data_IF_702283294830
#
_entry.id   IF_702283294830
#
_cell.length_a   1.000
_cell.length_b   1.000
_cell.length_c   1.000
_cell.angle_alpha   90.00
_cell.angle_beta   90.00
_cell.angle_gamma   90.00
#
_symmetry.space_group_name_H-M   'P 1'
#
loop_
_entity.id
_entity.type
_entity.pdbx_description
1 polymer ?
#
# COMPACT_ATOMS: atom_id res chain seq x y z
N UNK A 1 -23.81 23.68 -53.97
CA UNK A 1 -24.48 24.73 -54.88
C UNK A 1 -23.45 25.60 -55.26
N UNK A 2 -23.35 26.35 -56.23
CA UNK A 2 -21.60 27.62 -56.58
C UNK A 2 -22.41 28.95 -57.24
N UNK A 3 -21.46 29.33 -57.46
CA UNK A 3 -21.18 30.06 -58.53
C UNK A 3 -20.18 31.41 -58.10
N UNK A 4 -19.79 32.32 -59.23
CA UNK A 4 -18.46 32.08 -60.15
C UNK A 4 -17.76 33.24 -60.93
N UNK A 5 -16.74 32.88 -61.55
CA UNK A 5 -15.99 34.07 -62.01
C UNK A 5 -14.91 34.84 -61.81
N UNK A 6 -13.88 34.85 -62.56
CA UNK A 6 -13.67 34.81 -64.19
C UNK A 6 -12.59 34.68 -64.75
N UNK A 7 -12.26 34.09 -66.24
CA UNK A 7 -11.60 34.27 -66.62
C UNK A 7 -11.43 35.72 -67.24
N UNK A 8 -9.77 35.95 -68.44
CA UNK A 8 -9.13 36.44 -69.43
C UNK A 8 -7.91 36.49 -69.15
N UNK A 9 -7.21 35.65 -70.13
CA UNK A 9 -6.65 35.97 -71.65
C UNK A 9 -5.56 36.96 -71.58
N UNK A 10 -4.60 36.33 -72.21
CA UNK A 10 -3.48 36.77 -73.01
C UNK A 10 -3.13 38.35 -73.54
N UNK A 11 -1.55 38.40 -73.30
CA UNK A 11 -1.00 39.26 -74.70
C UNK A 11 0.73 38.49 -74.56
N UNK A 12 1.38 38.42 -75.52
CA UNK A 12 2.46 37.85 -76.57
C UNK A 12 3.26 39.42 -76.12
N UNK A 13 4.43 39.03 -75.65
CA UNK A 13 5.49 40.36 -76.07
C UNK A 13 6.42 39.62 -76.54
N UNK A 14 6.91 39.81 -78.09
CA UNK A 14 8.22 39.73 -78.35
C UNK A 14 9.54 40.82 -78.19
N UNK A 15 10.27 41.43 -77.83
CA UNK A 15 11.50 41.89 -78.73
C UNK A 15 12.58 41.46 -78.28
N UNK A 16 13.84 41.92 -79.65
CA UNK A 16 14.80 41.53 -80.14
C UNK A 16 16.08 40.89 -79.04
N UNK A 17 16.46 40.28 -79.61
CA UNK A 17 18.09 40.06 -80.11
C UNK A 17 19.14 41.20 -79.16
N UNK A 18 20.22 40.59 -78.21
CA UNK A 18 21.75 40.28 -78.76
C UNK A 18 22.51 40.01 -78.12
N UNK A 19 23.43 38.97 -78.32
CA UNK A 19 24.92 38.26 -77.34
C UNK A 19 25.64 39.49 -77.29
N UNK A 20 26.64 39.44 -76.30
CA UNK A 20 27.13 39.95 -75.90
C UNK A 20 28.72 39.26 -75.09
N UNK A 21 29.75 38.89 -75.98
CA UNK A 21 31.56 38.68 -75.23
C UNK A 21 31.64 37.78 -74.89
N UNK A 22 32.18 37.05 -74.98
CA UNK A 22 33.22 35.81 -74.05
C UNK A 22 34.14 37.01 -74.09
N UNK A 23 34.76 36.77 -72.71
CA UNK A 23 36.34 37.32 -72.53
C UNK A 23 36.74 36.41 -70.71
N UNK A 24 37.60 35.89 -71.75
CA UNK A 24 38.34 35.05 -71.32
C UNK A 24 38.80 35.53 -69.92
N UNK A 25 38.88 35.03 -68.28
CA UNK A 25 39.74 34.98 -67.31
C UNK A 25 40.37 33.74 -67.10
N UNK A 26 41.30 33.29 -67.04
CA UNK A 26 42.50 32.64 -66.82
C UNK A 26 41.53 31.83 -65.65
N UNK A 27 41.97 30.27 -66.07
CA UNK A 27 41.84 29.13 -65.20
C UNK A 27 43.00 28.79 -64.19
N UNK A 28 43.31 29.57 -62.98
CA UNK A 28 43.74 29.48 -61.97
C UNK A 28 43.80 28.04 -61.54
N UNK A 29 44.74 27.35 -61.13
CA UNK A 29 43.95 25.91 -60.66
C UNK A 29 43.63 25.96 -59.43
N UNK A 30 43.87 26.89 -58.13
CA UNK A 30 43.18 26.87 -57.26
C UNK A 30 42.17 27.24 -57.37
N UNK A 31 41.27 27.75 -58.36
CA UNK A 31 39.47 28.48 -58.65
C UNK A 31 39.32 27.52 -58.75
N UNK A 32 39.54 26.03 -59.86
CA UNK A 32 39.34 24.66 -59.80
C UNK A 32 38.79 24.01 -58.33
N UNK A 33 39.80 23.76 -57.52
CA UNK A 33 39.93 23.35 -56.26
C UNK A 33 38.91 23.48 -55.29
N UNK A 34 38.51 25.40 -55.35
CA UNK A 34 37.57 25.87 -54.31
C UNK A 34 36.59 25.38 -54.73
N UNK A 35 35.87 25.94 -55.98
CA UNK A 35 34.64 25.64 -56.93
C UNK A 35 34.37 23.78 -56.46
N UNK A 36 35.04 23.44 -56.77
CA UNK A 36 34.94 21.60 -56.31
C UNK A 36 34.59 21.22 -54.83
N UNK A 37 35.16 21.78 -54.01
CA UNK A 37 35.22 21.67 -52.46
C UNK A 37 33.80 22.20 -52.02
N UNK A 38 33.28 23.66 -52.29
CA UNK A 38 32.00 24.20 -52.38
C UNK A 38 31.14 23.34 -52.86
N UNK A 39 31.14 22.94 -54.23
CA UNK A 39 30.11 21.98 -54.76
C UNK A 39 30.28 20.63 -53.83
N UNK A 40 31.11 20.26 -53.44
CA UNK A 40 30.82 19.05 -52.64
C UNK A 40 30.10 19.34 -51.34
N UNK A 41 30.65 19.97 -50.82
CA UNK A 41 29.88 20.44 -49.64
C UNK A 41 28.48 21.13 -49.99
N UNK A 42 27.81 21.94 -50.85
CA UNK A 42 26.92 22.15 -51.04
C UNK A 42 26.31 20.58 -51.09
N UNK A 43 26.86 19.65 -52.00
CA UNK A 43 26.14 18.77 -52.34
C UNK A 43 25.71 18.00 -51.06
N UNK A 44 26.96 17.49 -50.21
CA UNK A 44 26.81 16.67 -49.01
C UNK A 44 26.18 16.89 -47.82
N UNK A 45 25.68 18.50 -47.78
CA UNK A 45 24.72 19.28 -46.93
C UNK A 45 23.44 18.88 -47.31
N UNK A 46 22.75 18.83 -48.94
CA UNK A 46 21.78 18.82 -49.32
C UNK A 46 21.03 16.92 -49.12
N UNK A 47 22.18 16.06 -49.23
CA UNK A 47 22.25 15.02 -48.84
C UNK A 47 22.06 14.53 -47.31
N UNK A 48 22.33 15.51 -46.49
CA UNK A 48 22.42 15.07 -45.01
C UNK A 48 21.01 15.72 -45.09
N UNK A 49 20.81 17.13 -44.85
CA UNK A 49 19.40 17.56 -45.30
C UNK A 49 18.25 16.54 -45.67
N UNK A 50 18.25 15.41 -46.77
CA UNK A 50 17.05 14.80 -47.37
C UNK A 50 17.35 13.70 -46.24
N UNK A 51 18.26 13.33 -46.02
CA UNK A 51 18.49 12.22 -44.56
C UNK A 51 17.63 12.65 -43.30
N UNK A 52 17.61 13.36 -42.93
CA UNK A 52 17.10 14.23 -41.67
C UNK A 52 15.97 14.47 -42.01
N UNK A 53 15.07 14.65 -42.99
CA UNK A 53 14.00 14.95 -43.30
C UNK A 53 13.18 13.42 -43.43
N UNK A 54 14.08 12.25 -43.91
CA UNK A 54 13.19 11.07 -43.86
C UNK A 54 13.25 10.51 -42.44
N UNK A 55 14.50 11.06 -41.32
CA UNK A 55 14.41 10.66 -40.44
C UNK A 55 12.86 11.31 -39.33
N UNK A 56 12.94 13.17 -39.77
CA UNK A 56 12.22 13.19 -39.15
C UNK A 56 10.61 12.56 -39.18
N UNK A 57 10.33 12.51 -40.68
CA UNK A 57 9.48 11.90 -40.69
C UNK A 57 9.22 10.38 -39.91
N UNK A 58 10.35 9.60 -39.73
CA UNK A 58 10.40 7.90 -39.35
C UNK A 58 9.80 8.70 -37.95
N UNK A 59 10.26 8.88 -37.13
CA UNK A 59 10.09 9.74 -35.43
C UNK A 59 8.55 10.00 -35.51
N UNK A 60 8.15 10.97 -36.49
CA UNK A 60 6.77 11.45 -36.27
C UNK A 60 5.69 10.06 -36.28
N UNK A 61 6.18 9.04 -37.56
CA UNK A 61 4.87 8.08 -37.25
C UNK A 61 5.12 7.09 -36.50
N UNK A 62 6.82 7.20 -35.48
CA UNK A 62 6.94 6.55 -34.06
C UNK A 62 6.09 7.32 -32.94
N UNK A 63 6.21 8.21 -33.11
CA UNK A 63 5.35 8.92 -32.52
C UNK A 63 4.06 8.91 -32.18
N UNK A 64 3.66 8.67 -33.58
CA UNK A 64 1.83 8.64 -34.05
C UNK A 64 1.48 6.98 -33.26
N UNK A 65 2.57 6.03 -33.51
CA UNK A 65 2.29 4.70 -33.34
C UNK A 65 2.45 4.08 -31.84
N UNK A 66 3.51 5.08 -30.83
CA UNK A 66 3.33 4.69 -29.84
C UNK A 66 2.25 5.47 -28.94
N UNK A 67 1.63 6.69 -29.55
CA UNK A 67 0.60 7.67 -28.96
C UNK A 67 -0.78 6.60 -29.01
N UNK A 68 -0.74 6.31 -30.50
CA UNK A 68 -1.80 5.31 -30.25
C UNK A 68 -1.97 4.48 -29.78
N UNK A 69 -0.52 3.55 -29.11
CA UNK A 69 -0.43 2.04 -28.22
C UNK A 69 -0.95 2.92 -26.57
N UNK A 70 -0.25 4.27 -26.16
CA UNK A 70 -0.70 4.72 -24.60
C UNK A 70 -2.36 4.56 -24.95
N UNK A 71 -3.15 5.25 -25.82
CA UNK A 71 -4.08 5.46 -25.98
C UNK A 71 -4.53 4.24 -25.65
N UNK A 72 -4.58 3.24 -26.47
CA UNK A 72 -5.12 1.90 -26.26
C UNK A 72 -5.17 1.05 -24.61
N UNK A 73 -3.54 1.68 -24.06
CA UNK A 73 -3.48 0.83 -22.81
C UNK A 73 -4.17 1.54 -21.77
N UNK A 74 -4.15 3.21 -21.88
CA UNK A 74 -5.40 4.22 -20.62
C UNK A 74 -6.68 3.19 -21.22
N UNK A 75 -7.43 3.27 -22.32
CA UNK A 75 -8.79 3.00 -22.24
C UNK A 75 -8.52 1.28 -21.66
N UNK A 76 -7.52 0.35 -21.56
CA UNK A 76 -8.01 -0.79 -21.01
C UNK A 76 -7.72 -0.91 -19.39
N UNK A 77 -6.97 0.33 -18.83
CA UNK A 77 -6.73 0.76 -17.59
C UNK A 77 -7.68 1.29 -17.08
N UNK A 78 -8.75 1.98 -17.90
CA UNK A 78 -10.14 2.91 -17.21
C UNK A 78 -11.03 1.75 -17.07
N UNK A 79 -10.88 0.29 -18.32
CA UNK A 79 -12.00 -0.58 -18.23
C UNK A 79 -11.70 -1.34 -17.04
N UNK A 80 -10.28 -1.95 -16.58
CA UNK A 80 -10.09 -2.43 -15.31
C UNK A 80 -10.15 -1.69 -14.22
N UNK A 81 -9.98 -0.65 -14.49
CA UNK A 81 -10.26 0.10 -13.14
C UNK A 81 -12.02 0.25 -12.35
N UNK A 82 -12.69 0.30 -13.77
CA UNK A 82 -14.39 0.65 -13.35
C UNK A 82 -14.98 -0.45 -12.90
N UNK A 83 -13.50 -1.99 -13.31
CA UNK A 83 -14.35 -3.45 -12.76
C UNK A 83 -13.69 -3.42 -11.59
N UNK A 84 -12.35 -2.78 -10.93
CA UNK A 84 -12.54 -2.53 -9.49
C UNK A 84 -13.09 -1.94 -8.53
N UNK A 85 -13.85 -0.91 -9.13
CA UNK A 85 -14.45 0.13 -8.42
C UNK A 85 -15.65 -0.57 -8.12
N UNK A 86 -16.21 -1.68 -9.36
CA UNK A 86 -17.34 -2.23 -9.32
C UNK A 86 -17.48 -2.95 -7.94
N UNK A 87 -16.26 -3.55 -7.88
CA UNK A 87 -16.56 -4.61 -6.58
C UNK A 87 -16.31 -3.60 -4.79
N UNK A 88 -17.70 -4.01 -4.87
CA UNK A 88 -17.92 -3.97 -3.15
C UNK A 88 -17.45 -5.10 -2.31
N UNK A 89 -16.29 -4.49 -1.41
CA UNK A 89 -15.62 -5.43 -0.52
C UNK A 89 -17.00 -5.57 0.59
N UNK A 90 -17.73 -6.53 0.85
CA UNK A 90 -18.69 -6.75 1.78
C UNK A 90 -18.27 -6.20 3.49
N UNK A 91 -17.00 -6.53 3.76
CA UNK A 91 -16.68 -6.48 4.72
C UNK A 91 -16.33 -4.81 5.03
N UNK A 92 -16.11 -3.82 4.11
CA UNK A 92 -15.76 -2.77 3.99
C UNK A 92 -17.12 -1.91 4.11
N UNK A 93 -18.37 -2.37 3.84
CA UNK A 93 -19.68 -1.95 3.76
C UNK A 93 -20.66 -2.26 4.88
N UNK A 94 -19.72 -3.29 5.75
CA UNK A 94 -20.75 -3.41 6.93
C UNK A 94 -20.74 -2.60 7.84
N UNK A 95 -22.00 -2.03 8.53
CA UNK A 95 -21.70 -1.17 9.65
C UNK A 95 -20.30 -1.79 10.80
N UNK A 96 -19.91 -0.82 11.81
CA UNK A 96 -19.34 -1.51 12.90
C UNK A 96 -19.72 -2.21 13.65
N UNK A 97 -20.97 -1.77 13.91
CA UNK A 97 -21.68 -3.44 15.10
C UNK A 97 -21.77 -4.69 14.67
N UNK A 98 -21.69 -4.83 13.27
CA UNK A 98 -21.97 -5.73 12.66
C UNK A 98 -20.38 -6.51 12.49
N UNK A 99 -19.47 -5.78 12.25
CA UNK A 99 -17.81 -5.99 12.22
C UNK A 99 -17.47 -6.47 13.55
N UNK A 100 -17.91 -5.64 14.64
CA UNK A 100 -17.67 -5.97 16.05
C UNK A 100 -18.36 -7.40 16.47
N UNK A 101 -19.80 -7.84 16.15
CA UNK A 101 -20.00 -8.83 16.32
C UNK A 101 -19.57 -10.16 15.79
N UNK A 102 -19.00 -10.50 14.08
CA UNK A 102 -18.35 -11.33 13.61
C UNK A 102 -16.88 -11.34 14.13
N UNK A 103 -16.27 -10.25 14.71
CA UNK A 103 -15.26 -10.33 15.78
C UNK A 103 -15.50 -10.93 17.01
N UNK A 104 -16.41 -11.13 17.08
CA UNK A 104 -16.49 -11.40 18.74
C UNK A 104 -16.52 -13.12 18.55
N UNK A 105 -16.76 -13.50 17.30
CA UNK A 105 -17.40 -14.96 16.88
C UNK A 105 -15.82 -15.00 16.36
N UNK A 106 -15.32 -14.54 15.90
CA UNK A 106 -13.82 -15.63 15.61
C UNK A 106 -12.77 -15.67 16.88
N UNK A 107 -13.18 -15.13 18.06
CA UNK A 107 -12.42 -15.48 19.57
C UNK A 107 -13.37 -16.91 19.55
N UNK A 108 -12.77 -17.35 20.63
CA UNK A 108 -13.38 -19.04 21.60
C UNK A 108 -14.32 -18.19 22.55
N UNK A 109 -15.48 -19.24 22.19
CA UNK A 109 -17.17 -19.02 23.06
C UNK A 109 -16.36 -18.59 24.31
N UNK A 110 -16.82 -17.86 24.57
CA UNK A 110 -16.90 -16.91 26.44
C UNK A 110 -17.53 -18.52 27.22
N UNK A 111 -16.24 -18.90 27.89
CA UNK A 111 -15.12 -18.66 28.86
C UNK A 111 -14.11 -18.43 28.54
N UNK A 112 -13.96 -19.43 27.37
CA UNK A 112 -12.52 -19.85 26.95
C UNK A 112 -11.74 -18.92 26.49
N UNK A 113 -10.79 -19.28 26.93
CA UNK A 113 -9.83 -17.58 26.46
C UNK A 113 -9.06 -18.35 25.28
N UNK A 114 -8.99 -16.50 24.77
CA UNK A 114 -7.60 -16.75 23.32
C UNK A 114 -6.30 -16.43 23.72
N UNK A 115 -5.53 -17.05 23.01
CA UNK A 115 -4.32 -16.26 23.30
C UNK A 115 -3.82 -14.86 23.21
N UNK A 116 -3.42 -13.81 24.36
CA UNK A 116 -3.23 -12.79 24.41
C UNK A 116 -2.60 -12.06 22.94
N UNK A 117 -1.48 -13.35 22.33
CA UNK A 117 -0.64 -13.46 21.16
C UNK A 117 -0.68 -13.99 20.15
N UNK A 118 -0.23 -14.05 18.48
CA UNK A 118 -0.05 -15.04 17.63
C UNK A 118 -1.50 -15.46 17.33
N UNK A 119 -2.11 -16.58 16.59
CA UNK A 119 -3.15 -16.96 15.73
C UNK A 119 -4.46 -16.89 17.03
N UNK A 120 -5.76 -16.23 16.42
CA UNK A 120 -6.32 -15.94 17.28
C UNK A 120 -6.59 -15.08 18.42
N UNK A 121 -5.50 -14.56 18.41
CA UNK A 121 -5.52 -13.16 18.86
C UNK A 121 -6.36 -12.02 18.39
N UNK A 122 -6.85 -11.40 19.18
CA UNK A 122 -7.16 -9.70 19.31
C UNK A 122 -6.94 -8.98 18.43
N UNK A 123 -5.70 -8.67 18.49
CA UNK A 123 -5.11 -8.03 17.53
C UNK A 123 -4.35 -8.32 16.59
N UNK A 124 -4.45 -9.82 15.88
CA UNK A 124 -4.71 -9.64 14.76
C UNK A 124 -5.28 -9.03 13.59
N UNK A 125 -6.79 -8.72 14.08
CA UNK A 125 -8.28 -8.24 13.75
C UNK A 125 -7.30 -6.92 13.07
N UNK A 126 -6.42 -6.17 14.10
CA UNK A 126 -6.05 -4.92 13.83
C UNK A 126 -4.80 -4.80 12.87
N UNK A 127 -4.23 -5.60 12.43
CA UNK A 127 -3.57 -5.81 11.47
C UNK A 127 -3.84 -5.82 9.72
N UNK A 128 -4.86 -5.72 9.60
CA UNK A 128 -5.60 -5.66 8.31
C UNK A 128 -6.07 -4.55 7.69
N UNK A 129 -6.78 -4.26 8.18
CA UNK A 129 -6.66 -2.68 7.81
C UNK A 129 -7.43 -1.61 8.91
N UNK A 130 -7.09 0.03 8.20
CA UNK A 130 -7.72 0.88 9.60
C UNK A 130 -8.84 0.96 10.07
N UNK A 131 -9.71 0.13 9.44
CA UNK A 131 -11.03 0.22 9.67
C UNK A 131 -11.34 -0.95 10.14
N UNK A 132 -10.95 -2.19 10.83
CA UNK A 132 -10.65 -3.00 11.33
C UNK A 132 -10.31 -2.90 12.97
N UNK A 133 -9.01 -2.18 12.64
CA UNK A 133 -8.09 -1.70 14.27
C UNK A 133 -9.40 -0.64 14.70
N UNK A 134 -9.83 0.24 14.37
CA UNK A 134 -10.98 0.91 14.78
C UNK A 134 -11.84 0.22 15.87
N UNK A 135 -12.85 -0.79 14.92
CA UNK A 135 -13.19 -1.68 15.41
C UNK A 135 -13.12 -2.66 16.61
N UNK A 136 -12.06 -3.26 16.05
CA UNK A 136 -11.06 -4.18 17.43
C UNK A 136 -11.11 -3.36 18.15
N UNK A 137 -10.74 -2.07 18.66
CA UNK A 137 -10.12 -1.40 19.52
C UNK A 137 -11.27 -1.20 20.45
N UNK A 138 -12.04 -0.63 19.84
CA UNK A 138 -13.51 -0.43 20.22
C UNK A 138 -13.97 -1.30 21.00
N UNK A 139 -14.36 -2.36 20.30
CA UNK A 139 -15.06 -3.30 20.95
C UNK A 139 -14.32 -4.15 22.26
N UNK A 140 -15.09 -4.10 23.24
CA UNK A 140 -14.72 -4.55 24.89
C UNK A 140 -14.46 -5.77 24.97
N UNK A 141 -15.29 -6.51 24.04
CA UNK A 141 -15.79 -7.64 24.71
C UNK A 141 -14.98 -8.80 23.74
N UNK A 142 -13.62 -8.37 22.94
CA UNK A 142 -12.58 -8.63 22.70
C UNK A 142 -11.85 -8.97 23.53
N UNK A 143 -11.45 -7.79 24.56
CA UNK A 143 -10.42 -8.16 24.63
C UNK A 143 -10.54 -8.69 26.68
N UNK A 144 -11.76 -9.40 26.61
CA UNK A 144 -12.03 -9.56 28.22
C UNK A 144 -11.29 -10.98 28.80
N UNK A 145 -10.74 -11.34 27.27
CA UNK A 145 -10.08 -12.82 27.62
C UNK A 145 -8.92 -12.95 27.01
N UNK A 146 -8.04 -14.00 27.89
CA UNK A 146 -6.80 -13.81 27.35
C UNK A 146 -5.86 -14.94 28.45
N UNK A 147 -4.91 -15.58 27.35
CA UNK A 147 -4.09 -16.64 28.06
C UNK A 147 -2.77 -16.01 27.95
N UNK A 148 -2.34 -15.69 29.24
CA UNK A 148 -0.73 -15.39 29.50
C UNK A 148 0.12 -16.60 29.93
N UNK A 149 1.20 -16.82 28.74
CA UNK A 149 2.11 -17.92 28.64
C UNK A 149 3.53 -17.34 29.15
N UNK A 150 3.80 -17.03 30.28
CA UNK A 150 5.16 -16.59 30.20
C UNK A 150 6.24 -17.07 30.09
N UNK A 151 7.19 -17.49 29.35
CA UNK A 151 8.65 -18.23 28.93
C UNK A 151 9.14 -18.40 30.61
N UNK A 152 9.51 -19.36 30.98
CA UNK A 152 10.19 -19.97 32.16
C UNK A 152 11.69 -19.70 32.39
N UNK A 153 12.09 -18.65 31.56
CA UNK A 153 13.27 -18.07 31.31
C UNK A 153 13.46 -16.62 31.09
N UNK A 154 14.46 -15.65 31.88
CA UNK A 154 14.78 -14.54 31.99
C UNK A 154 14.90 -13.52 30.95
N UNK A 155 14.17 -13.67 29.69
CA UNK A 155 14.30 -12.81 28.78
C UNK A 155 13.66 -11.67 29.04
N UNK A 156 14.16 -10.45 29.97
CA UNK A 156 13.25 -8.97 30.02
C UNK A 156 12.96 -8.47 28.87
N UNK A 157 13.21 -8.88 27.61
CA UNK A 157 12.72 -8.16 26.59
C UNK A 157 11.19 -8.71 26.35
N UNK A 158 10.84 -10.03 26.44
CA UNK A 158 9.72 -10.85 26.67
C UNK A 158 8.67 -10.06 27.37
N UNK A 159 8.86 -9.88 28.88
CA UNK A 159 8.09 -9.60 29.84
C UNK A 159 7.46 -7.53 29.54
N UNK A 160 8.21 -6.40 29.21
CA UNK A 160 7.89 -5.49 28.57
C UNK A 160 7.13 -5.42 27.42
N UNK A 161 7.13 -6.48 26.58
CA UNK A 161 5.88 -6.32 25.58
C UNK A 161 4.93 -7.12 25.63
N UNK A 162 4.64 -8.26 26.65
CA UNK A 162 3.66 -8.92 27.10
C UNK A 162 2.74 -7.70 28.10
N UNK A 163 3.89 -6.76 28.85
CA UNK A 163 3.33 -5.83 29.83
C UNK A 163 2.13 -4.65 29.20
N UNK A 164 2.80 -4.44 28.03
CA UNK A 164 2.43 -3.50 27.18
C UNK A 164 1.15 -3.77 26.79
N UNK A 165 0.96 -5.38 26.28
CA UNK A 165 -0.07 -5.82 25.55
C UNK A 165 -1.32 -5.92 26.31
N UNK A 166 -0.84 -6.86 27.60
CA UNK A 166 -1.40 -7.12 28.61
C UNK A 166 -2.43 -5.62 28.93
N UNK A 167 -1.49 -4.84 29.66
CA UNK A 167 -2.33 -3.74 29.64
C UNK A 167 -3.10 -2.91 28.90
N UNK A 168 -2.75 -3.00 27.80
CA UNK A 168 -3.51 -2.68 26.81
C UNK A 168 -4.99 -2.96 26.06
N UNK A 169 -4.86 -4.63 26.58
CA UNK A 169 -6.04 -5.34 26.71
C UNK A 169 -6.96 -4.90 28.15
N UNK A 170 -6.06 -4.28 29.50
CA UNK A 170 -6.79 -4.97 29.78
C UNK A 170 -8.01 -3.25 30.15
N UNK A 171 -7.04 -1.94 29.55
CA UNK A 171 -7.72 -1.10 29.25
C UNK A 171 -9.10 -1.18 27.97
N UNK A 172 -8.42 -0.98 27.19
CA UNK A 172 -9.53 -1.93 25.50
C UNK A 172 -10.70 -2.58 26.49
N UNK A 173 -11.00 -3.53 27.44
CA UNK A 173 -11.83 -4.42 28.10
C UNK A 173 -13.18 -3.96 28.90
N UNK A 174 -12.48 -2.34 29.31
CA UNK A 174 -13.49 -1.19 30.16
C UNK A 174 -13.87 -1.96 31.31
N UNK A 175 -15.16 -1.97 31.23
CA UNK A 175 -15.81 -2.78 32.84
C UNK A 175 -16.12 -4.17 32.50
N UNK A 176 -15.83 -5.08 31.38
CA UNK A 176 -16.31 -6.15 31.22
C UNK A 176 -15.51 -7.26 31.74
N UNK A 177 -16.33 -8.07 32.35
CA UNK A 177 -16.03 -9.41 32.97
C UNK A 177 -14.73 -10.00 32.40
N UNK A 178 -13.81 -10.34 33.52
CA UNK A 178 -12.43 -10.80 32.57
C UNK A 178 -12.67 -12.53 32.81
N UNK A 179 -12.34 -13.21 31.77
CA UNK A 179 -11.63 -14.27 31.82
C UNK A 179 -10.02 -14.91 31.60
N UNK A 180 -9.85 -15.35 32.48
CA UNK A 180 -8.19 -15.16 32.51
C UNK A 180 -7.32 -16.14 32.82
N UNK A 181 -6.55 -16.75 32.00
CA UNK A 181 -5.59 -18.51 32.19
C UNK A 181 -4.18 -17.28 32.27
N UNK A 182 -3.51 -17.49 33.54
CA UNK A 182 -1.97 -17.13 33.83
C UNK A 182 -1.69 -18.92 34.09
N UNK A 183 -0.32 -19.04 32.95
CA UNK A 183 0.38 -20.07 33.29
C UNK A 183 1.96 -19.29 33.57
N UNK A 184 1.76 -19.32 35.13
CA UNK A 184 3.20 -18.32 35.40
C UNK A 184 4.00 -19.29 36.41
N UNK A 185 5.25 -19.63 36.03
CA UNK A 185 6.35 -20.56 36.92
C UNK A 185 6.28 -20.18 38.19
N UNK A 186 6.53 -18.90 38.11
CA UNK A 186 6.90 -18.09 39.28
C UNK A 186 5.81 -16.73 39.40
N UNK A 187 5.13 -16.34 40.36
CA UNK A 187 4.36 -15.42 40.93
C UNK A 187 5.00 -14.49 41.50
N UNK A 188 6.50 -13.98 41.35
CA UNK A 188 7.23 -13.06 41.65
C UNK A 188 6.31 -11.72 41.35
N UNK A 189 6.43 -10.47 42.31
CA UNK A 189 5.55 -9.52 41.73
C UNK A 189 6.29 -8.73 40.93
N UNK A 190 6.43 -9.18 39.79
CA UNK A 190 6.58 -8.31 38.65
C UNK A 190 5.62 -7.16 38.22
N UNK A 191 5.66 -6.10 37.46
CA UNK A 191 4.97 -4.95 37.51
C UNK A 191 3.68 -5.67 36.59
N UNK A 192 3.93 -6.47 35.41
CA UNK A 192 3.14 -7.08 34.93
C UNK A 192 1.90 -8.06 35.63
N UNK A 193 2.27 -8.70 36.65
CA UNK A 193 1.49 -8.88 37.91
C UNK A 193 0.41 -8.24 38.79
N UNK A 194 1.22 -7.21 39.34
CA UNK A 194 0.42 -6.00 39.99
C UNK A 194 -0.50 -5.52 39.12
N UNK A 195 0.03 -5.15 37.70
CA UNK A 195 -0.96 -4.52 37.04
C UNK A 195 -2.65 -5.26 37.08
N UNK A 196 -2.78 -6.74 36.74
CA UNK A 196 -3.52 -7.98 36.43
C UNK A 196 -4.68 -7.60 37.57
N UNK A 197 -3.23 -8.07 38.59
CA UNK A 197 -4.48 -7.56 40.30
C UNK A 197 -5.12 -6.81 40.39
N UNK A 198 -4.45 -5.36 39.46
CA UNK A 198 -5.43 -3.91 40.15
C UNK A 198 -6.38 -4.16 39.52
N UNK A 199 -7.03 -5.20 38.67
CA UNK A 199 -8.48 -5.25 37.89
C UNK A 199 -9.00 -6.99 38.23
N UNK A 200 -8.42 -6.94 39.87
CA UNK A 200 -9.72 -8.03 40.24
C UNK A 200 -10.58 -8.22 40.57
N UNK A 201 -11.49 -7.21 40.75
CA UNK A 201 -12.92 -7.26 41.01
C UNK A 201 -13.49 -7.56 39.84
N UNK A 202 -12.86 -7.52 38.53
CA UNK A 202 -13.19 -7.79 37.63
C UNK A 202 -13.30 -9.00 36.95
N UNK A 203 -12.52 -10.00 37.74
CA UNK A 203 -12.30 -11.26 37.45
C UNK A 203 -13.83 -12.01 37.25
N UNK A 204 -14.08 -12.92 36.54
CA UNK A 204 -15.09 -13.87 36.19
C UNK A 204 -15.05 -15.56 36.10
N UNK A 205 -13.90 -15.56 35.55
CA UNK A 205 -13.19 -16.88 35.19
C UNK A 205 -11.22 -16.92 35.57
N UNK A 206 -11.13 -17.47 36.50
CA UNK A 206 -10.08 -17.67 36.77
C UNK A 206 -9.53 -18.84 36.46
N UNK A 207 -8.03 -19.49 35.68
CA UNK A 207 -7.49 -20.88 35.97
C UNK A 207 -6.38 -20.24 35.74
N UNK A 208 -5.26 -20.49 37.24
CA UNK A 208 -4.10 -20.48 37.41
C UNK A 208 -3.11 -22.29 37.40
N UNK A 209 -1.50 -21.93 36.59
CA UNK A 209 -1.25 -22.81 36.44
C UNK A 209 0.41 -22.33 37.10
N UNK A 210 -0.03 -22.40 38.79
CA UNK A 210 1.16 -21.98 39.94
C UNK A 210 1.46 -22.59 40.74
N UNK A 211 2.61 -22.44 41.63
CA UNK A 211 3.15 -22.45 42.56
C UNK A 211 2.36 -22.57 43.92
N UNK A 212 1.48 -23.78 44.90
CA UNK A 212 0.63 -23.26 45.87
C UNK A 212 1.26 -21.84 46.39
N UNK A 213 2.00 -22.19 47.04
CA UNK A 213 3.05 -21.09 47.73
C UNK A 213 2.95 -19.50 47.16
N UNK A 214 2.20 -19.33 46.26
CA UNK A 214 2.04 -18.24 45.06
C UNK A 214 0.88 -17.76 45.34
N UNK A 215 -0.22 -18.45 45.79
CA UNK A 215 -1.96 -18.05 46.19
C UNK A 215 -1.81 -16.74 47.05
N UNK A 216 -0.75 -16.76 47.86
CA UNK A 216 -0.99 -15.50 49.07
C UNK A 216 -1.21 -14.36 47.78
N UNK A 217 -0.81 -14.10 47.34
CA UNK A 217 0.17 -13.37 45.98
C UNK A 217 -1.02 -12.31 45.54
N UNK A 218 -2.43 -13.78 45.33
CA UNK A 218 -3.84 -12.59 44.92
C UNK A 218 -4.94 -12.72 45.84
N UNK A 219 -4.87 -12.97 46.77
CA UNK A 219 -5.85 -12.25 48.12
C UNK A 219 -6.30 -11.06 47.50
N UNK A 220 -7.86 -11.43 48.04
CA UNK A 220 -8.58 -10.10 48.15
C UNK A 220 -9.93 -10.11 47.92
N UNK A 221 -10.51 -9.55 47.59
CA UNK A 221 -12.39 -8.99 47.39
C UNK A 221 -12.30 -9.94 45.94
N UNK A 222 -12.75 -10.73 45.37
CA UNK A 222 -12.84 -11.36 44.49
C UNK A 222 -15.02 -10.84 44.25
N UNK A 223 -15.48 -9.50 43.44
CA UNK A 223 -17.05 -9.86 43.81
C UNK A 223 -17.34 -10.17 42.31
N UNK A 224 -16.83 -10.61 41.47
CA UNK A 224 -17.63 -10.88 39.87
C UNK A 224 -17.10 -12.51 39.92
N UNK A 225 -16.13 -13.33 40.93
CA UNK A 225 -15.25 -14.20 40.72
C UNK A 225 -16.60 -16.03 40.27
N UNK A 226 -16.89 -16.84 39.45
CA UNK A 226 -17.70 -17.70 39.07
C UNK A 226 -17.04 -18.62 39.44
N UNK A 227 -15.65 -18.84 38.77
CA UNK A 227 -14.80 -20.06 39.20
C UNK A 227 -13.32 -19.49 38.97
N UNK A 228 -12.86 -20.70 39.67
CA UNK A 228 -11.25 -20.62 40.08
C UNK A 228 -10.94 -22.05 39.63
N UNK A 229 -10.01 -22.17 38.83
CA UNK A 229 -9.28 -23.25 38.81
C UNK A 229 -7.64 -23.16 39.36
N UNK A 230 -7.47 -24.20 39.96
CA UNK A 230 -5.65 -23.90 40.09
C UNK A 230 -5.40 -25.26 39.72
N UNK A 231 -4.35 -25.63 39.04
CA UNK A 231 -3.46 -26.73 38.53
C UNK A 231 -2.12 -26.61 38.91
N UNK A 232 -1.74 -27.54 40.26
CA UNK A 232 -0.19 -27.52 40.07
C UNK A 232 0.43 -28.02 38.91
N UNK A 233 1.53 -27.66 38.61
CA UNK A 233 2.67 -27.96 38.05
C UNK A 233 3.71 -28.84 38.91
N UNK A 234 2.89 -30.25 38.35
CA UNK A 234 3.98 -31.46 39.78
C UNK A 234 5.70 -31.38 38.71
#
# INVERSE_FOLDING_TARGET
>A
MPRPGAMMSGSEFQVDAQPRSALFLERSPSCNLLQVIIARTIITARARRAADRERIVDIAARIIDLECSIRALRAEQETVQERLDAYTYPVLTLPPELVSDIFVHFLPVYPKRAPHTGLLSPITLGQICRLWREVAFSTPQLWRTFKLVLPARDSKRSDQADQVRVEAALRRSRSCPLSLELCYYRLETTPLFETIIAHRARWQHLRLFVLVANLAAIEGPFALLRSLSISSLT
#
